data_IF_915115696240
#
_entry.id   IF_915115696240
#
_cell.length_a   1.000
_cell.length_b   1.000
_cell.length_c   1.000
_cell.angle_alpha   90.00
_cell.angle_beta   90.00
_cell.angle_gamma   90.00
#
_symmetry.space_group_name_H-M   'P 1'
#
loop_
_entity.id
_entity.type
_entity.pdbx_description
1 polymer ?
#
# COMPACT_ATOMS: atom_id res chain seq x y z
N UNK A 1 0.67 -19.30 53.56
CA UNK A 1 -0.34 -18.17 52.65
C UNK A 1 -0.42 -18.17 51.63
N UNK A 2 -0.78 -19.17 50.95
CA UNK A 2 -0.54 -19.61 49.46
C UNK A 2 -0.99 -18.63 48.12
N UNK A 3 -1.73 -17.70 48.74
CA UNK A 3 -2.35 -17.02 47.97
C UNK A 3 -1.95 -15.61 47.06
N UNK A 4 -0.82 -15.41 47.31
CA UNK A 4 -0.02 -14.22 46.53
C UNK A 4 0.80 -14.95 45.23
N UNK A 5 0.93 -16.43 45.04
CA UNK A 5 1.55 -16.46 43.85
C UNK A 5 0.81 -16.81 42.76
N UNK A 6 -0.47 -16.45 42.59
CA UNK A 6 -1.22 -16.70 41.43
C UNK A 6 -1.64 -15.36 41.08
N UNK A 7 -0.98 -14.52 41.47
CA UNK A 7 -1.01 -12.83 40.98
C UNK A 7 -0.87 -12.40 40.12
N UNK A 8 0.70 -12.98 39.86
CA UNK A 8 1.97 -12.70 39.18
C UNK A 8 1.59 -13.01 37.45
N UNK A 9 1.14 -14.20 37.35
CA UNK A 9 1.00 -15.04 35.80
C UNK A 9 0.10 -14.41 34.88
N UNK A 10 -0.57 -13.03 35.29
CA UNK A 10 -1.62 -12.51 34.11
C UNK A 10 -1.42 -10.92 33.83
N UNK A 11 0.20 -10.50 33.98
CA UNK A 11 0.78 -9.31 33.63
C UNK A 11 1.74 -9.04 32.66
N UNK A 12 1.73 -10.38 32.09
CA UNK A 12 3.16 -10.52 30.71
C UNK A 12 2.12 -9.87 29.90
N UNK A 13 1.00 -10.26 29.69
CA UNK A 13 0.32 -10.48 28.27
C UNK A 13 0.07 -8.97 27.72
N UNK A 14 0.67 -7.82 28.66
CA UNK A 14 0.26 -6.53 28.01
C UNK A 14 1.35 -5.75 27.16
N UNK A 15 2.91 -6.68 27.07
CA UNK A 15 4.02 -5.94 26.33
C UNK A 15 3.88 -6.28 25.37
N UNK A 16 3.48 -7.41 24.92
CA UNK A 16 3.27 -7.66 23.66
C UNK A 16 2.17 -6.92 22.56
N UNK A 17 1.37 -6.47 23.32
CA UNK A 17 0.41 -5.53 22.61
C UNK A 17 0.85 -4.10 21.66
N UNK A 18 1.75 -3.63 22.95
CA UNK A 18 2.46 -2.55 22.20
C UNK A 18 3.21 -2.48 20.98
N UNK A 19 4.33 -3.57 20.92
CA UNK A 19 5.09 -3.82 20.06
C UNK A 19 4.04 -4.30 18.32
N UNK A 20 3.14 -4.65 18.57
CA UNK A 20 2.20 -5.51 17.34
C UNK A 20 1.26 -3.84 17.14
N UNK A 21 1.38 -3.05 17.56
CA UNK A 21 0.65 -2.21 17.33
C UNK A 21 0.72 -0.88 16.28
N UNK A 22 2.44 -0.55 16.38
CA UNK A 22 2.75 -0.33 15.54
C UNK A 22 3.39 -0.73 14.23
N UNK A 23 3.92 -2.20 14.37
CA UNK A 23 3.92 -2.77 13.04
C UNK A 23 2.34 -2.80 12.34
N UNK A 24 1.26 -2.87 12.88
CA UNK A 24 -0.34 -3.09 12.64
C UNK A 24 -0.44 -1.92 11.64
N UNK A 25 0.27 -0.91 12.16
CA UNK A 25 -0.22 0.55 11.88
C UNK A 25 0.33 0.21 10.73
N UNK A 26 1.97 0.43 10.78
CA UNK A 26 2.71 0.34 9.30
C UNK A 26 2.30 -0.48 8.14
N UNK A 27 1.77 -1.82 8.22
CA UNK A 27 1.33 -2.63 7.68
C UNK A 27 -0.01 -2.14 6.50
N UNK A 28 -0.91 -1.64 7.43
CA UNK A 28 -2.21 -1.04 7.34
C UNK A 28 -2.22 -0.22 6.34
N UNK A 29 -1.23 1.26 6.82
CA UNK A 29 -0.64 2.45 5.93
C UNK A 29 -0.18 1.70 4.21
N UNK A 30 0.53 0.61 4.72
CA UNK A 30 0.99 0.26 3.35
C UNK A 30 0.39 -0.14 2.61
N UNK A 31 -1.01 -1.36 2.96
CA UNK A 31 -1.79 -1.80 2.39
C UNK A 31 -2.92 -1.14 2.40
N UNK A 32 -3.42 -0.06 2.66
CA UNK A 32 -4.52 1.12 2.23
C UNK A 32 -3.25 1.53 1.02
N UNK A 33 -2.54 2.35 1.27
CA UNK A 33 -1.84 2.92 -0.38
C UNK A 33 -1.81 2.13 -1.23
N UNK A 34 -1.09 0.87 -0.73
CA UNK A 34 -1.42 -0.14 -2.45
C UNK A 34 -2.37 -0.27 -2.64
N UNK A 35 -3.55 -0.66 -2.14
CA UNK A 35 -5.10 -0.80 -2.34
C UNK A 35 -5.55 0.48 -3.46
N UNK A 36 -5.25 1.51 -2.50
CA UNK A 36 -5.49 2.72 -3.38
C UNK A 36 -5.17 2.97 -4.94
N UNK A 37 -3.60 2.86 -4.97
CA UNK A 37 -2.59 3.16 -6.07
C UNK A 37 -3.10 1.77 -7.00
N UNK A 38 -3.47 0.74 -6.43
CA UNK A 38 -4.11 -0.57 -7.32
C UNK A 38 -5.52 -0.44 -8.03
N UNK A 39 -6.51 0.31 -7.32
CA UNK A 39 -7.24 0.94 -7.82
C UNK A 39 -7.33 2.20 -8.74
N UNK A 40 -6.57 2.79 -8.59
CA UNK A 40 -6.42 4.01 -9.65
C UNK A 40 -5.53 3.07 -10.79
N UNK A 41 -5.01 2.55 -10.98
CA UNK A 41 -4.20 1.87 -11.63
C UNK A 41 -4.68 0.79 -12.82
N UNK A 42 -6.06 0.24 -12.08
CA UNK A 42 -6.80 -0.41 -13.01
C UNK A 42 -7.55 0.75 -13.84
N UNK A 43 -8.43 1.27 -13.05
CA UNK A 43 -9.27 2.65 -13.62
C UNK A 43 -7.88 3.21 -14.58
N UNK A 44 -6.92 3.75 -14.41
CA UNK A 44 -6.28 4.59 -15.46
C UNK A 44 -6.04 3.50 -16.72
N UNK A 45 -5.42 2.13 -16.40
CA UNK A 45 -5.49 1.22 -17.46
C UNK A 45 -7.07 0.93 -18.44
N UNK A 46 -7.90 0.97 -17.40
CA UNK A 46 -9.27 0.35 -18.37
C UNK A 46 -9.24 1.49 -19.32
N UNK A 47 -9.36 2.98 -18.86
CA UNK A 47 -9.66 4.45 -19.16
C UNK A 47 -8.43 4.57 -20.30
N UNK A 48 -6.90 3.73 -20.46
CA UNK A 48 -6.33 3.70 -21.48
C UNK A 48 -6.25 2.70 -22.74
N UNK A 49 -6.80 2.03 -22.35
CA UNK A 49 -7.32 0.71 -22.71
C UNK A 49 -8.49 1.48 -24.34
N UNK A 50 -9.70 1.76 -23.64
CA UNK A 50 -10.91 2.49 -24.30
C UNK A 50 -10.85 3.42 -25.18
N UNK A 51 -9.83 4.46 -24.52
CA UNK A 51 -9.27 6.05 -24.66
C UNK A 51 -7.86 5.91 -25.50
N UNK A 52 -7.24 4.74 -25.43
CA UNK A 52 -5.87 4.33 -25.96
C UNK A 52 -5.97 5.18 -27.81
N UNK A 53 -6.74 4.81 -28.38
CA UNK A 53 -7.09 5.31 -29.75
C UNK A 53 -7.19 6.78 -29.74
N UNK A 54 -7.07 7.64 -28.89
CA UNK A 54 -7.45 9.49 -28.81
C UNK A 54 -6.29 9.71 -28.53
N UNK A 55 -5.14 9.00 -28.08
CA UNK A 55 -4.10 9.46 -27.00
C UNK A 55 -2.76 9.09 -28.05
N UNK A 56 -1.97 9.65 -28.25
CA UNK A 56 -1.15 9.50 -28.92
C UNK A 56 0.33 8.05 -28.41
N UNK A 57 0.37 7.18 -29.21
CA UNK A 57 1.45 6.22 -29.15
C UNK A 57 2.37 6.48 -27.52
N UNK A 58 3.16 7.23 -27.99
CA UNK A 58 3.66 7.62 -27.17
C UNK A 58 3.58 7.73 -25.79
N UNK A 59 2.29 8.54 -25.34
CA UNK A 59 1.59 9.04 -24.44
C UNK A 59 0.73 7.95 -23.72
N UNK A 60 0.31 7.41 -24.35
CA UNK A 60 -0.44 5.75 -23.96
C UNK A 60 1.20 4.68 -23.60
N UNK A 61 1.73 4.47 -24.52
CA UNK A 61 3.03 4.23 -23.55
C UNK A 61 3.24 4.53 -22.21
N UNK A 62 3.95 5.83 -22.41
CA UNK A 62 4.73 6.63 -21.15
C UNK A 62 3.08 6.21 -19.93
N UNK A 63 2.51 6.39 -20.11
CA UNK A 63 1.35 6.57 -19.20
C UNK A 63 0.81 4.58 -18.90
N UNK A 64 1.42 3.86 -19.49
CA UNK A 64 0.94 2.26 -19.46
C UNK A 64 1.94 2.02 -18.28
N UNK A 65 3.52 2.91 -19.20
CA UNK A 65 4.67 2.11 -18.37
C UNK A 65 4.62 2.46 -16.88
N UNK A 66 3.83 3.84 -16.37
CA UNK A 66 3.86 4.57 -15.18
C UNK A 66 3.17 4.01 -14.43
N UNK A 67 1.48 3.19 -15.49
CA UNK A 67 0.88 2.41 -14.35
C UNK A 67 1.54 1.08 -13.76
N UNK A 68 2.35 0.37 -14.67
CA UNK A 68 3.15 -1.05 -14.61
C UNK A 68 4.16 -0.82 -13.43
N UNK A 69 4.61 0.90 -13.73
CA UNK A 69 5.40 0.61 -12.70
C UNK A 69 5.06 0.82 -11.20
N UNK A 70 3.67 1.51 -10.62
CA UNK A 70 3.22 2.07 -9.77
C UNK A 70 3.01 0.26 -9.31
N UNK A 71 2.35 -0.33 -10.31
CA UNK A 71 1.81 -1.69 -9.93
C UNK A 71 3.13 -2.59 -9.01
N UNK A 72 4.18 -2.56 -9.64
CA UNK A 72 5.67 -2.71 -9.76
C UNK A 72 5.68 -2.34 -7.70
N UNK A 73 5.56 -1.35 -7.83
CA UNK A 73 5.87 -0.58 -6.51
C UNK A 73 4.81 -1.15 -5.09
N UNK A 74 4.35 -1.35 -5.42
CA UNK A 74 2.79 -2.42 -4.92
C UNK A 74 3.04 -3.30 -4.35
N UNK A 75 3.28 -4.09 -5.59
CA UNK A 75 3.94 -5.66 -5.35
C UNK A 75 5.04 -6.32 -4.70
N UNK A 76 5.83 -5.44 -4.57
CA UNK A 76 7.02 -5.67 -3.94
C UNK A 76 6.37 -6.31 -2.32
N UNK A 77 8.41 -6.89 -2.05
CA UNK A 77 7.89 -7.58 -0.49
C UNK A 77 7.79 -6.83 0.22
N UNK A 78 8.74 -4.99 0.54
CA UNK A 78 8.33 -4.68 0.98
C UNK A 78 7.98 -2.71 0.35
N UNK A 79 6.91 -2.51 0.14
CA UNK A 79 5.94 -1.68 -0.61
C UNK A 79 6.01 -0.27 0.67
N UNK A 80 6.94 0.46 -0.38
CA UNK A 80 7.05 1.84 0.89
C UNK A 80 5.32 2.87 0.55
N UNK A 81 4.73 2.87 1.18
CA UNK A 81 3.66 3.55 1.07
C UNK A 81 3.80 4.95 0.45
N UNK A 82 5.16 6.10 0.92
CA UNK A 82 5.26 6.85 0.21
C UNK A 82 5.34 7.30 -1.23
N UNK A 83 6.43 6.05 -1.27
CA UNK A 83 7.21 5.97 -3.15
C UNK A 83 5.35 5.99 -3.95
N UNK A 84 4.44 4.78 -2.81
CA UNK A 84 3.28 4.31 -4.03
C UNK A 84 2.40 5.99 -4.12
N UNK A 85 2.96 6.62 -2.69
CA UNK A 85 1.92 7.27 -2.73
C UNK A 85 2.69 8.84 -4.43
N UNK A 86 3.88 8.74 -3.81
CA UNK A 86 4.43 9.88 -5.10
C UNK A 86 4.24 9.08 -6.54
N UNK A 87 4.63 7.96 -6.88
CA UNK A 87 3.71 7.43 -8.24
C UNK A 87 2.43 7.50 -8.18
N UNK A 88 1.24 7.36 -7.09
CA UNK A 88 -0.17 7.58 -7.38
C UNK A 88 0.05 9.08 -8.09
N UNK A 89 0.42 9.69 -7.41
CA UNK A 89 0.55 11.66 -7.63
C UNK A 89 0.95 11.79 -9.26
N UNK A 90 1.83 10.99 -9.35
CA UNK A 90 3.19 11.63 -10.58
C UNK A 90 1.68 10.74 -11.59
N UNK A 91 1.28 9.58 -11.38
CA UNK A 91 -0.03 9.33 -13.00
C UNK A 91 -1.33 10.22 -12.97
N UNK A 92 -1.49 10.92 -11.26
CA UNK A 92 -2.53 11.68 -11.52
C UNK A 92 -2.62 13.11 -11.65
N UNK A 93 -1.31 13.52 -12.09
CA UNK A 93 -0.82 15.16 -12.41
C UNK A 93 -0.38 15.24 -13.70
N UNK A 94 0.23 13.38 -14.36
CA UNK A 94 0.23 13.60 -15.83
C UNK A 94 -0.60 13.14 -16.84
#
# INVERSE_FOLDING_TARGET
GIRWSLRCRHREDGQDAEANAEADKKRRETVEARNQAESLIHSSEKSLKEYGDKVSETDRKAISDAIAALKAATEVSEPDAEDIKAKTNTLMEG
#
